data_IF_846567927422
#
_entry.id   IF_846567927422
#
_cell.length_a   1.000
_cell.length_b   1.000
_cell.length_c   1.000
_cell.angle_alpha   90.00
_cell.angle_beta   90.00
_cell.angle_gamma   90.00
#
_symmetry.space_group_name_H-M   'P 1'
#
loop_
_entity.id
_entity.type
_entity.pdbx_description
1 polymer ?
#
# COMPACT_ATOMS: atom_id res chain seq x y z
N UNK A 1 19.72 0.04 26.76
CA UNK A 1 19.79 0.91 25.65
C UNK A 1 19.85 0.20 24.65
N UNK A 2 20.78 -0.85 24.31
CA UNK A 2 20.67 -1.64 22.77
C UNK A 2 19.80 -1.81 22.11
N UNK A 3 18.66 -2.27 23.04
CA UNK A 3 17.78 -2.86 22.64
C UNK A 3 16.62 -2.50 22.17
N UNK A 4 16.53 -0.92 22.61
CA UNK A 4 15.89 0.49 21.86
C UNK A 4 16.08 0.87 21.12
N UNK A 5 17.08 0.84 20.67
CA UNK A 5 17.46 1.20 19.54
C UNK A 5 17.47 0.38 18.43
N UNK A 6 17.92 -0.98 18.35
CA UNK A 6 17.14 -2.28 17.33
C UNK A 6 15.35 -1.68 17.21
N UNK A 7 14.91 -1.78 18.52
CA UNK A 7 13.39 -1.48 17.82
C UNK A 7 13.07 -0.58 16.89
N UNK A 8 13.45 0.69 17.63
CA UNK A 8 13.51 2.25 16.87
C UNK A 8 13.51 1.50 15.18
N UNK A 9 14.61 1.02 14.84
CA UNK A 9 15.27 0.62 13.89
C UNK A 9 14.23 -0.25 12.83
N UNK A 10 13.24 -1.34 13.46
CA UNK A 10 12.54 -1.88 12.95
C UNK A 10 11.14 -1.12 12.95
N UNK A 11 11.02 -0.34 13.57
CA UNK A 11 9.44 0.56 13.48
C UNK A 11 9.65 1.56 12.39
N UNK A 12 10.98 1.85 12.03
CA UNK A 12 11.43 2.69 11.12
C UNK A 12 11.20 2.16 9.37
N UNK A 13 11.84 0.90 9.71
CA UNK A 13 12.16 -0.25 8.21
C UNK A 13 10.15 -0.18 8.07
N UNK A 14 9.45 -0.62 9.04
CA UNK A 14 7.84 -0.93 8.52
C UNK A 14 7.10 0.42 8.02
N UNK A 15 7.27 1.26 8.82
CA UNK A 15 6.89 2.75 8.06
C UNK A 15 7.23 3.10 6.90
N UNK A 16 8.53 3.04 6.52
CA UNK A 16 9.16 3.03 5.13
C UNK A 16 8.62 1.88 4.20
N UNK A 17 8.37 0.69 4.77
CA UNK A 17 7.44 -0.28 3.64
C UNK A 17 6.32 -0.07 3.35
N UNK A 18 5.40 0.82 4.52
CA UNK A 18 4.19 1.26 4.56
C UNK A 18 4.23 2.49 3.50
N UNK A 19 4.70 3.54 3.90
CA UNK A 19 5.04 4.59 2.72
C UNK A 19 5.05 4.25 1.36
N UNK A 20 6.10 3.34 0.80
CA UNK A 20 6.38 3.02 -0.49
C UNK A 20 5.11 2.65 -0.94
N UNK A 21 4.73 1.30 -0.28
CA UNK A 21 3.23 0.66 -0.87
C UNK A 21 2.22 1.35 -0.88
N UNK A 22 1.97 2.34 0.18
CA UNK A 22 1.15 3.49 -0.65
C UNK A 22 0.90 4.25 -2.00
N UNK A 23 2.61 4.39 -1.95
CA UNK A 23 3.22 5.64 -3.22
C UNK A 23 2.78 4.88 -4.44
N UNK A 24 3.04 3.02 -4.37
CA UNK A 24 3.29 2.01 -5.66
C UNK A 24 1.53 1.99 -5.71
N UNK A 25 0.66 1.90 -4.68
CA UNK A 25 -1.00 2.10 -5.30
C UNK A 25 -1.42 2.81 -5.57
N UNK A 26 -1.19 3.91 -5.40
CA UNK A 26 -1.63 5.36 -5.79
C UNK A 26 -1.24 5.63 -7.40
N UNK A 27 0.06 5.24 -7.72
CA UNK A 27 0.72 5.20 -9.04
C UNK A 27 -0.10 4.47 -9.73
N UNK A 28 -0.36 3.15 -9.36
CA UNK A 28 -1.31 1.71 -9.98
C UNK A 28 -2.88 2.76 -10.11
N UNK A 29 -3.46 3.41 -9.30
CA UNK A 29 -4.60 3.76 -9.78
C UNK A 29 -4.79 5.02 -10.30
N UNK A 30 -3.50 5.98 -10.40
CA UNK A 30 -3.40 6.58 -11.39
C UNK A 30 -3.14 6.44 -12.69
N UNK A 31 -2.43 5.40 -12.85
CA UNK A 31 -1.87 4.55 -14.32
C UNK A 31 -3.18 3.90 -14.81
N UNK A 32 -4.29 3.35 -13.76
CA UNK A 32 -5.40 2.69 -14.11
C UNK A 32 -6.74 3.70 -14.75
N UNK A 33 -6.87 4.77 -14.19
CA UNK A 33 -7.53 6.09 -14.68
C UNK A 33 -7.05 6.59 -15.94
N UNK A 34 -5.90 6.75 -16.52
CA UNK A 34 -5.38 7.21 -17.31
C UNK A 34 -5.38 5.84 -18.68
N UNK A 35 -5.30 4.85 -18.39
CA UNK A 35 -5.95 4.12 -19.32
C UNK A 35 -6.89 3.13 -19.42
N UNK A 36 -7.66 3.28 -18.99
CA UNK A 36 -9.36 3.39 -18.66
C UNK A 36 -10.05 4.92 -19.81
N UNK A 37 -9.02 6.17 -19.82
CA UNK A 37 -9.47 7.41 -20.05
C UNK A 37 -8.99 7.58 -22.05
N UNK A 38 -8.07 6.68 -22.12
CA UNK A 38 -7.50 6.49 -23.63
C UNK A 38 -8.45 6.04 -24.33
N UNK A 39 -8.06 6.73 -25.35
CA UNK A 39 -9.53 6.39 -26.99
C UNK A 39 -8.44 4.47 -27.33
N UNK A 40 -9.02 3.90 -26.27
CA UNK A 40 -8.28 2.60 -27.06
C UNK A 40 -9.32 1.85 -27.92
N UNK A 41 -10.06 2.47 -28.12
CA UNK A 41 -11.46 2.02 -29.63
C UNK A 41 -10.15 2.31 -30.62
N UNK A 42 -9.89 3.17 -31.03
CA UNK A 42 -9.30 3.83 -32.04
C UNK A 42 -7.80 3.00 -32.68
N UNK A 43 -7.34 2.22 -31.36
CA UNK A 43 -5.87 1.60 -31.71
C UNK A 43 -5.85 -0.24 -32.67
N UNK A 44 -4.88 0.03 -33.44
CA UNK A 44 -5.06 -0.82 -34.25
C UNK A 44 -4.78 -2.61 -33.31
N UNK A 45 -5.70 -3.80 -33.98
CA UNK A 45 -5.70 -4.88 -33.21
C UNK A 45 -5.10 -5.71 -32.59
N UNK A 46 -3.44 -5.74 -32.31
CA UNK A 46 -2.70 -5.81 -31.43
C UNK A 46 -2.47 -5.04 -30.63
N UNK A 47 -2.67 -4.00 -30.58
CA UNK A 47 -2.42 -3.41 -29.27
C UNK A 47 -3.58 -3.31 -28.65
N UNK A 48 -4.71 -3.35 -29.19
CA UNK A 48 -6.25 -3.47 -28.01
C UNK A 48 -6.25 -4.66 -27.38
N UNK A 49 -5.87 -5.57 -27.75
CA UNK A 49 -5.89 -7.01 -26.87
C UNK A 49 -4.65 -6.71 -26.17
N UNK A 50 -3.84 -6.47 -25.69
CA UNK A 50 -3.16 -6.15 -24.92
C UNK A 50 -3.59 -5.43 -23.86
N UNK A 51 -3.71 -4.00 -24.81
CA UNK A 51 -4.03 -3.29 -23.28
C UNK A 51 -5.33 -3.59 -22.60
N UNK A 52 -6.49 -4.28 -23.40
CA UNK A 52 -7.43 -4.65 -22.32
C UNK A 52 -6.96 -5.99 -21.94
N UNK A 53 -5.98 -6.89 -21.48
CA UNK A 53 -5.33 -7.45 -20.50
C UNK A 53 -5.08 -6.64 -19.34
N UNK A 54 -4.11 -5.51 -19.94
CA UNK A 54 -3.27 -4.86 -18.64
C UNK A 54 -4.70 -3.82 -17.95
N UNK A 55 -5.42 -3.35 -18.86
CA UNK A 55 -7.09 -3.28 -17.96
C UNK A 55 -7.83 -4.23 -17.06
N UNK A 56 -8.05 -4.94 -17.33
CA UNK A 56 -8.15 -6.05 -16.43
C UNK A 56 -7.40 -6.41 -15.73
N UNK A 57 -6.06 -6.59 -15.60
CA UNK A 57 -4.98 -6.51 -14.60
C UNK A 57 -5.44 -5.59 -13.42
N UNK A 58 -5.35 -4.45 -14.00
CA UNK A 58 -5.14 -3.34 -13.33
C UNK A 58 -6.31 -2.74 -12.33
N UNK A 59 -7.37 -2.97 -13.12
CA UNK A 59 -8.68 -3.20 -12.18
C UNK A 59 -8.70 -4.50 -11.02
N UNK A 60 -8.03 -5.11 -10.96
CA UNK A 60 -7.93 -6.12 -9.94
C UNK A 60 -6.90 -5.13 -8.36
N UNK A 61 -7.83 -4.83 -7.60
CA UNK A 61 -6.86 -3.46 -6.25
C UNK A 61 -5.52 -4.40 -6.30
N UNK A 62 -4.76 -3.04 -6.20
CA UNK A 62 -2.71 -3.74 -6.36
C UNK A 62 -3.07 -3.55 -4.43
N UNK A 63 -3.29 -4.23 -3.66
CA UNK A 63 -3.24 -4.48 -2.36
C UNK A 63 -1.98 -4.99 -2.34
N UNK A 64 -0.53 -4.02 -2.08
CA UNK A 64 0.52 -4.27 -1.53
C UNK A 64 0.13 -5.38 -0.28
N UNK A 65 0.32 -6.17 -0.25
CA UNK A 65 0.36 -7.03 1.13
C UNK A 65 0.85 -7.64 2.12
N UNK A 66 1.42 -7.35 3.23
CA UNK A 66 2.44 -7.49 3.83
C UNK A 66 1.94 -8.39 4.62
N UNK A 67 2.44 -9.86 4.09
CA UNK A 67 1.99 -11.20 4.73
C UNK A 67 1.46 -11.24 6.31
N UNK A 68 1.49 -10.41 7.44
CA UNK A 68 0.99 -10.88 8.56
C UNK A 68 -0.65 -9.50 8.34
N UNK A 69 -0.48 -8.55 7.90
CA UNK A 69 -1.21 -7.51 7.78
C UNK A 69 -2.56 -8.11 6.99
N UNK A 70 -2.75 -9.29 5.91
CA UNK A 70 -3.20 -9.56 5.23
C UNK A 70 -4.76 -9.25 4.43
N UNK A 71 -5.30 -8.72 5.52
CA UNK A 71 -6.64 -8.33 5.13
C UNK A 71 -7.02 -6.93 5.11
N UNK A 72 -5.55 -5.94 5.06
CA UNK A 72 -5.43 -4.34 5.22
C UNK A 72 -4.40 -3.87 4.07
N UNK A 73 -4.83 -3.39 3.42
CA UNK A 73 -3.98 -2.74 2.23
C UNK A 73 -2.66 -1.88 2.99
N UNK A 74 -1.63 -2.16 2.61
CA UNK A 74 -0.22 -1.00 3.33
C UNK A 74 -0.64 0.52 2.87
N UNK A 75 -1.71 1.11 3.74
CA UNK A 75 -1.97 2.50 3.90
C UNK A 75 -2.11 3.12 4.94
N UNK A 76 -1.75 4.15 4.77
CA UNK A 76 -1.56 5.06 6.15
C UNK A 76 -2.80 4.88 7.03
N UNK A 77 -4.16 4.34 6.74
CA UNK A 77 -5.12 3.65 7.96
C UNK A 77 -4.00 2.79 8.33
N UNK A 78 -3.10 1.50 8.07
CA UNK A 78 -2.48 0.85 8.87
C UNK A 78 -1.28 1.72 9.77
N UNK A 79 -0.43 2.64 8.97
CA UNK A 79 0.20 3.33 9.90
C UNK A 79 -0.57 4.09 11.48
N UNK A 80 -1.52 4.66 11.06
CA UNK A 80 -2.32 4.79 12.15
C UNK A 80 -2.95 4.24 12.71
N UNK A 81 -3.60 2.96 12.81
CA UNK A 81 -3.32 1.83 13.44
C UNK A 81 -2.60 1.41 14.62
N UNK A 82 -1.35 0.99 13.81
CA UNK A 82 -0.23 0.79 15.06
C UNK A 82 0.01 1.56 15.55
N UNK A 83 -0.05 2.86 14.96
CA UNK A 83 0.52 4.10 15.80
C UNK A 83 -0.39 4.17 17.37
N UNK A 84 -1.45 4.19 16.89
CA UNK A 84 -2.48 4.38 17.94
C UNK A 84 -2.58 2.94 18.74
N UNK A 85 -1.93 2.07 18.39
CA UNK A 85 -1.99 0.84 19.30
C UNK A 85 -1.05 0.61 20.23
N UNK A 86 0.17 1.20 19.93
CA UNK A 86 1.54 1.62 21.03
C UNK A 86 0.98 2.44 21.86
N UNK A 87 0.18 3.98 21.45
CA UNK A 87 -0.28 4.84 22.21
C UNK A 87 -1.24 4.14 23.56
N UNK A 88 -2.17 2.96 22.96
CA UNK A 88 -2.93 3.00 24.19
C UNK A 88 -2.19 2.12 24.75
N UNK A 89 -1.19 0.96 24.27
CA UNK A 89 -0.23 -0.06 25.30
C UNK A 89 0.56 1.13 26.19
N UNK A 90 0.90 2.22 25.28
CA UNK A 90 2.00 3.20 26.10
C UNK A 90 1.45 3.45 27.75
N UNK A 91 0.17 3.87 27.19
CA UNK A 91 -1.07 4.98 28.42
C UNK A 91 -1.49 3.61 29.63
N UNK A 92 -1.95 2.53 29.25
CA UNK A 92 -2.74 1.60 29.63
C UNK A 92 -1.11 1.17 30.54
N UNK A 93 -0.24 0.65 30.53
CA UNK A 93 0.89 0.25 31.20
C UNK A 93 1.79 1.59 32.18
N UNK A 94 1.15 3.24 31.81
CA UNK A 94 1.87 4.07 32.49
C UNK A 94 0.46 4.61 33.61
N UNK A 95 -0.37 4.04 33.11
CA UNK A 95 -1.73 4.53 34.46
C UNK A 95 -1.63 3.68 35.67
N UNK A 96 -1.14 2.26 35.44
CA UNK A 96 -1.10 1.68 36.54
C UNK A 96 0.48 1.38 37.46
#
# INVERSE_FOLDING_TARGET
>A
MKQCGIIITHIAEFLFHCYLGEIISRMHNHLEEKVYNMTWYDMPNPHKKFLMIMLQRTQKDLVPNAAIFSSHSLSRSLMTKFVKQIYTLLNVLLKT
#
